data_IF_019828202968
#
_entry.id   IF_019828202968
#
_cell.length_a   1.000
_cell.length_b   1.000
_cell.length_c   1.000
_cell.angle_alpha   90.00
_cell.angle_beta   90.00
_cell.angle_gamma   90.00
#
_symmetry.space_group_name_H-M   'P 1'
#
loop_
_entity.id
_entity.type
_entity.pdbx_description
1 polymer ?
#
# COMPACT_ATOMS: atom_id res chain seq x y z
N UNK A 1 22.17 11.83 5.85
CA UNK A 1 21.04 11.10 6.12
C UNK A 1 21.09 10.18 5.34
N UNK A 2 21.08 8.88 5.57
CA UNK A 2 20.46 7.81 4.91
C UNK A 2 19.20 7.73 5.07
N UNK A 3 18.50 7.14 3.65
CA UNK A 3 17.44 6.80 3.17
C UNK A 3 16.46 6.42 4.61
N UNK A 4 15.32 6.61 4.44
CA UNK A 4 14.37 5.94 5.23
C UNK A 4 13.65 5.06 4.38
N UNK A 5 13.57 4.00 5.47
CA UNK A 5 13.12 3.05 4.61
C UNK A 5 11.35 2.78 4.11
N UNK A 6 10.74 2.08 3.55
CA UNK A 6 9.74 2.61 2.71
C UNK A 6 8.41 1.92 3.58
N UNK A 7 8.71 1.14 4.90
CA UNK A 7 7.85 1.72 6.17
C UNK A 7 8.00 2.39 6.60
N UNK A 8 9.29 3.34 6.97
CA UNK A 8 9.04 4.71 7.74
C UNK A 8 8.38 5.66 7.22
N UNK A 9 8.99 5.90 5.86
CA UNK A 9 8.39 7.03 4.65
C UNK A 9 6.66 7.05 4.38
N UNK A 10 6.31 5.55 4.40
CA UNK A 10 4.72 5.48 4.24
C UNK A 10 4.34 6.03 5.85
N UNK A 11 4.47 5.64 7.18
CA UNK A 11 4.51 5.75 8.43
C UNK A 11 4.67 7.56 8.50
N UNK A 12 5.82 7.88 8.36
CA UNK A 12 5.98 9.40 8.37
C UNK A 12 4.79 10.18 7.69
N UNK A 13 4.36 9.74 5.97
CA UNK A 13 3.35 10.35 5.90
C UNK A 13 2.17 9.96 5.86
N UNK A 14 1.76 9.43 6.71
CA UNK A 14 0.12 9.05 7.07
C UNK A 14 0.66 9.48 8.64
N UNK A 15 1.62 10.07 9.25
CA UNK A 15 1.49 11.02 10.65
C UNK A 15 1.30 12.19 10.43
N UNK A 16 1.59 12.57 8.97
CA UNK A 16 1.25 13.73 8.50
C UNK A 16 0.29 13.79 8.26
N UNK A 17 -1.04 13.21 7.55
CA UNK A 17 -1.90 13.31 7.54
C UNK A 17 -3.05 13.15 8.92
N UNK A 18 -4.64 13.69 8.81
CA UNK A 18 -5.60 13.85 9.51
C UNK A 18 -5.74 12.35 10.54
N UNK A 19 -5.73 12.55 11.85
CA UNK A 19 -6.14 11.38 12.77
C UNK A 19 -7.01 10.28 12.36
N UNK A 20 -8.25 11.26 11.43
CA UNK A 20 -9.57 10.75 11.37
C UNK A 20 -9.15 10.00 9.80
N UNK A 21 -8.09 9.66 8.62
CA UNK A 21 -8.07 9.15 7.22
C UNK A 21 -6.58 8.52 7.81
N UNK A 22 -6.17 8.30 8.94
CA UNK A 22 -5.26 7.23 9.29
C UNK A 22 -5.67 5.63 9.38
N UNK A 23 -6.68 5.91 9.98
CA UNK A 23 -6.96 4.01 10.02
C UNK A 23 -7.82 3.67 8.33
N UNK A 24 -8.37 4.38 7.74
CA UNK A 24 -8.46 4.46 6.42
C UNK A 24 -6.98 4.17 5.47
N UNK A 25 -6.10 4.71 5.87
CA UNK A 25 -4.92 4.74 5.00
C UNK A 25 -3.90 3.85 5.32
N UNK A 26 -4.00 2.88 7.05
CA UNK A 26 -3.51 1.38 6.84
C UNK A 26 -4.64 0.82 6.38
N UNK A 27 -5.76 0.66 6.12
CA UNK A 27 -6.78 -0.29 5.83
C UNK A 27 -6.53 -0.64 4.36
N UNK A 28 -6.02 0.77 3.51
CA UNK A 28 -5.83 0.48 1.83
C UNK A 28 -4.50 1.09 1.62
N UNK A 29 -3.99 0.23 1.98
CA UNK A 29 -2.23 0.05 1.25
C UNK A 29 -2.28 -0.70 0.25
N UNK A 30 -1.45 0.06 -1.22
CA UNK A 30 -1.49 -1.14 -2.09
C UNK A 30 -0.37 -0.89 -2.91
N UNK A 31 0.03 -1.75 -2.90
CA UNK A 31 1.43 -2.34 -3.27
C UNK A 31 1.72 -2.00 -4.55
N UNK A 32 1.90 -1.43 -5.32
CA UNK A 32 2.28 -1.67 -6.92
C UNK A 32 3.79 -1.54 -7.53
N UNK A 33 4.26 -2.69 -8.50
CA UNK A 33 5.76 -2.64 -9.19
C UNK A 33 6.16 -4.03 -9.25
N UNK A 34 7.48 -3.88 -9.35
CA UNK A 34 7.69 -5.60 -9.89
C UNK A 34 8.37 -6.19 -8.51
N UNK A 35 8.73 -5.41 -7.24
CA UNK A 35 9.31 -6.18 -6.31
C UNK A 35 7.76 -6.70 -4.95
N UNK A 36 6.67 -6.48 -5.56
CA UNK A 36 5.55 -6.94 -4.51
C UNK A 36 5.86 -8.62 -5.60
N UNK A 37 6.47 -9.09 -6.46
CA UNK A 37 6.39 -10.28 -6.54
C UNK A 37 6.79 -11.15 -5.93
N UNK A 38 7.81 -10.19 -5.25
CA UNK A 38 9.09 -11.18 -4.40
C UNK A 38 8.24 -11.73 -2.99
N UNK A 39 8.20 -13.16 -3.20
CA UNK A 39 7.54 -14.27 -2.02
C UNK A 39 8.21 -13.95 -0.78
N UNK A 40 6.84 -13.19 0.33
CA UNK A 40 6.99 -12.84 1.46
C UNK A 40 7.71 -11.60 1.81
N UNK A 41 7.43 -11.15 0.95
CA UNK A 41 7.54 -8.65 1.05
C UNK A 41 6.77 -8.57 1.62
N UNK A 42 4.63 -9.31 1.63
CA UNK A 42 3.90 -8.74 2.25
C UNK A 42 3.84 -8.78 3.31
N UNK A 43 4.20 -10.59 4.36
CA UNK A 43 4.43 -10.28 5.40
C UNK A 43 5.42 -9.83 5.99
N UNK A 44 6.38 -9.05 5.38
CA UNK A 44 7.86 -8.55 5.42
C UNK A 44 7.40 -6.60 5.89
N UNK A 45 6.20 -6.24 4.91
CA UNK A 45 5.83 -5.27 5.00
C UNK A 45 4.93 -5.19 6.02
N UNK A 46 3.78 -6.01 6.14
CA UNK A 46 2.85 -5.81 7.42
C UNK A 46 3.19 -5.63 8.85
N UNK A 47 4.34 -6.70 8.53
CA UNK A 47 4.72 -6.52 10.21
C UNK A 47 5.77 -5.00 10.43
N UNK A 48 6.69 -4.93 9.80
CA UNK A 48 7.24 -3.42 9.57
C UNK A 48 6.39 -2.23 9.99
N UNK A 49 5.48 -2.34 9.28
CA UNK A 49 3.92 -1.31 9.52
C UNK A 49 3.31 -1.07 10.89
N UNK A 50 3.26 -2.77 11.25
CA UNK A 50 2.61 -3.17 12.59
C UNK A 50 3.61 -2.65 13.59
N UNK A 51 4.76 -3.05 13.42
CA UNK A 51 5.74 -2.47 14.64
C UNK A 51 6.18 -0.97 14.83
N UNK A 52 5.32 0.01 13.70
CA UNK A 52 5.39 1.15 13.50
C UNK A 52 4.24 1.85 14.33
N UNK A 53 3.08 1.18 13.65
CA UNK A 53 1.61 1.58 14.30
C UNK A 53 1.40 1.07 15.16
N UNK A 54 0.13 1.66 16.05
CA UNK A 54 -0.52 1.42 17.68
C UNK A 54 -1.58 0.56 17.15
N UNK A 55 -1.49 -1.13 17.71
CA UNK A 55 -2.46 -1.89 17.53
C UNK A 55 -4.04 -1.94 17.70
N UNK A 56 -4.55 -0.41 17.62
CA UNK A 56 -5.84 -0.42 17.18
C UNK A 56 -5.89 -0.09 16.08
N UNK A 57 -4.99 0.05 15.06
CA UNK A 57 -4.91 -0.20 13.76
C UNK A 57 -5.09 -1.41 12.85
N UNK A 58 -6.12 -1.24 11.64
CA UNK A 58 -6.32 -2.10 10.89
C UNK A 58 -5.10 -2.23 9.93
N UNK A 59 -4.28 -3.23 9.34
CA UNK A 59 -3.30 -3.22 8.78
C UNK A 59 -3.87 -4.03 7.54
N UNK A 60 -4.39 -3.35 6.11
CA UNK A 60 -4.55 -4.09 5.02
C UNK A 60 -3.87 -3.80 4.00
N UNK A 61 -2.76 -5.08 3.35
CA UNK A 61 -1.72 -4.68 2.41
C UNK A 61 -2.52 -5.49 1.41
N UNK A 62 -2.69 -4.50 0.27
CA UNK A 62 -3.79 -5.09 -1.16
C UNK A 62 -2.36 -5.03 -1.81
N UNK A 63 -1.79 -6.61 -2.48
CA UNK A 63 -0.98 -6.66 -3.77
C UNK A 63 -1.49 -6.17 -5.05
N UNK A 64 -1.21 -5.28 -5.81
CA UNK A 64 -1.69 -5.23 -7.21
C UNK A 64 -0.74 -6.73 -7.98
N UNK A 65 -0.85 -7.25 -7.67
CA UNK A 65 0.47 -8.53 -8.81
C UNK A 65 0.14 -8.20 -10.19
N UNK A 66 1.00 -7.38 -10.45
CA UNK A 66 1.01 -7.68 -12.15
C UNK A 66 2.07 -8.55 -12.70
N UNK A 67 1.68 -9.76 -12.04
CA UNK A 67 1.94 -11.10 -13.36
C UNK A 67 0.49 -11.27 -14.52
N UNK A 68 1.31 -11.07 -15.69
CA UNK A 68 1.04 -13.01 -16.03
C UNK A 68 2.50 -13.48 -16.45
N UNK A 69 2.37 -14.66 -16.67
CA UNK A 69 2.91 -15.65 -17.56
C UNK A 69 2.55 -15.12 -19.00
N UNK A 70 2.65 -13.80 -19.47
CA UNK A 70 2.28 -12.81 -20.93
C UNK A 70 1.05 -13.34 -21.17
N UNK A 71 0.25 -12.25 -22.35
CA UNK A 71 0.47 -11.20 -22.94
C UNK A 71 -0.47 -9.94 -22.89
N UNK A 72 0.01 -8.74 -23.19
CA UNK A 72 -0.23 -7.71 -23.46
C UNK A 72 -1.54 -7.10 -23.58
N UNK A 73 -2.45 -7.45 -22.42
CA UNK A 73 -3.99 -6.93 -23.04
C UNK A 73 -5.22 -6.15 -22.12
N UNK A 74 -4.85 -6.74 -20.42
CA UNK A 74 -5.64 -6.47 -19.32
C UNK A 74 -5.11 -5.21 -18.88
N UNK A 75 -4.11 -4.68 -18.80
CA UNK A 75 -3.27 -3.70 -18.17
C UNK A 75 -3.91 -2.17 -17.48
N UNK A 76 -4.82 -2.09 -18.83
CA UNK A 76 -5.76 -1.21 -18.92
C UNK A 76 -7.05 -0.75 -18.04
N UNK A 77 -7.64 -2.50 -17.24
CA UNK A 77 -8.95 -2.36 -16.80
C UNK A 77 -8.11 -2.13 -15.17
N UNK A 78 -7.59 -2.47 -14.51
CA UNK A 78 -7.13 -2.72 -13.33
C UNK A 78 -6.51 -1.05 -13.00
N UNK A 79 -5.89 0.13 -13.32
CA UNK A 79 -5.96 1.20 -13.55
C UNK A 79 -7.29 1.76 -12.97
N UNK A 80 -8.33 1.18 -13.85
CA UNK A 80 -9.70 2.10 -13.49
C UNK A 80 -10.24 1.93 -12.29
N UNK A 81 -9.91 0.87 -11.38
CA UNK A 81 -10.48 0.88 -10.49
C UNK A 81 -10.20 1.70 -9.06
N UNK A 82 -9.42 1.92 -9.01
CA UNK A 82 -8.34 2.79 -8.08
C UNK A 82 -8.80 4.60 -8.13
N UNK A 83 -8.77 4.71 -9.67
CA UNK A 83 -9.44 6.59 -9.65
C UNK A 83 -11.23 6.66 -9.38
N UNK A 84 -11.33 5.51 -9.10
CA UNK A 84 -12.98 6.05 -8.52
C UNK A 84 -13.12 5.93 -7.05
N UNK A 85 -12.20 6.38 -6.33
CA UNK A 85 -12.47 7.18 -4.84
C UNK A 85 -13.46 8.56 -5.17
N UNK A 86 -14.67 8.93 -4.49
CA UNK A 86 -15.28 10.07 -5.22
C UNK A 86 -14.43 10.98 -3.99
N UNK A 87 -13.33 11.42 -4.92
CA UNK A 87 -12.66 12.56 -4.62
C UNK A 87 -13.45 13.85 -5.52
N UNK A 88 -14.55 14.53 -5.60
CA UNK A 88 -15.12 15.80 -5.55
C UNK A 88 -16.90 16.08 -5.18
N UNK A 89 -17.72 16.67 -4.72
CA UNK A 89 -18.82 16.74 -4.78
C UNK A 89 -19.36 17.67 -5.72
#
# INVERSE_FOLDING_TARGET
>A
MGSAGIHETTYNSIMKCDIGIRKDLYANNVLSGGTTMYPGIGDRMQKEITALAPSTMKIKETFVSLCPPLPISKELQQAMVLLNLPITG
#
